data_IF_879355920458
#
_entry.id   IF_879355920458
#
_cell.length_a   1.000
_cell.length_b   1.000
_cell.length_c   1.000
_cell.angle_alpha   90.00
_cell.angle_beta   90.00
_cell.angle_gamma   90.00
#
_symmetry.space_group_name_H-M   'P 1'
#
loop_
_entity.id
_entity.type
_entity.pdbx_description
1 polymer ?
#
# COMPACT_ATOMS: atom_id res chain seq x y z
N UNK A 1 -27.86 15.89 4.56
CA UNK A 1 -26.25 16.62 4.10
C UNK A 1 -25.91 15.23 3.79
N UNK A 2 -25.18 15.93 2.93
CA UNK A 2 -24.52 15.06 1.68
C UNK A 2 -23.05 14.58 1.93
N UNK A 3 -22.22 13.87 2.47
CA UNK A 3 -21.31 13.48 2.69
C UNK A 3 -20.44 13.59 1.99
N UNK A 4 -19.91 13.99 1.47
CA UNK A 4 -18.61 14.01 0.24
C UNK A 4 -17.67 13.30 1.08
N UNK A 5 -17.30 12.12 0.33
CA UNK A 5 -16.29 11.38 0.89
C UNK A 5 -15.12 12.29 0.44
N UNK A 6 -14.02 11.96 1.56
CA UNK A 6 -12.99 12.84 1.35
C UNK A 6 -12.23 12.64 0.29
N UNK A 7 -11.59 13.38 -0.86
CA UNK A 7 -10.56 13.20 -1.47
C UNK A 7 -9.19 13.45 -1.43
N UNK A 8 -8.27 13.01 -1.68
CA UNK A 8 -7.09 13.65 -1.80
C UNK A 8 -6.35 13.37 -3.16
N UNK A 9 -5.41 14.88 -3.28
CA UNK A 9 -4.46 14.76 -4.96
C UNK A 9 -3.33 13.95 -4.55
N UNK A 10 -2.56 13.22 -5.54
CA UNK A 10 -1.12 12.62 -5.56
C UNK A 10 -0.59 13.33 -6.38
N UNK A 11 0.59 13.98 -6.66
CA UNK A 11 1.35 14.35 -7.64
C UNK A 11 2.49 13.25 -7.82
N UNK A 12 2.81 12.25 -8.75
CA UNK A 12 3.83 11.25 -8.82
C UNK A 12 4.44 11.80 -10.72
N UNK A 13 5.41 11.56 -10.57
CA UNK A 13 6.58 11.83 -11.91
C UNK A 13 5.98 10.22 -12.51
N UNK A 14 5.77 9.92 -13.75
CA UNK A 14 5.97 8.90 -14.43
C UNK A 14 7.09 9.07 -15.87
N UNK A 15 7.62 7.52 -16.11
CA UNK A 15 8.38 7.50 -17.26
C UNK A 15 7.72 8.31 -18.30
N UNK A 16 7.83 8.95 -19.32
CA UNK A 16 7.65 9.39 -20.54
C UNK A 16 6.72 8.27 -21.38
N UNK A 17 7.38 7.13 -21.65
CA UNK A 17 6.83 5.60 -22.16
C UNK A 17 5.91 5.53 -21.73
N UNK A 18 5.28 5.45 -20.46
CA UNK A 18 4.20 4.86 -19.60
C UNK A 18 3.30 6.09 -20.17
N UNK A 19 3.30 7.55 -19.41
CA UNK A 19 2.54 8.29 -20.15
C UNK A 19 1.93 8.33 -21.19
N UNK A 20 2.80 8.31 -22.37
CA UNK A 20 2.74 7.92 -23.72
C UNK A 20 1.42 6.73 -23.84
N UNK A 21 1.61 5.15 -23.13
CA UNK A 21 0.90 4.18 -23.37
C UNK A 21 -0.31 4.50 -22.78
N UNK A 22 -0.84 5.71 -21.24
CA UNK A 22 -1.84 5.94 -20.52
C UNK A 22 -3.07 7.04 -21.96
N UNK A 23 -1.80 7.94 -22.49
CA UNK A 23 -2.46 8.38 -24.01
C UNK A 23 -3.23 7.72 -24.49
N UNK A 24 -2.69 6.50 -25.15
CA UNK A 24 -2.99 5.57 -26.61
C UNK A 24 -4.27 4.64 -25.72
N UNK A 25 -4.47 4.39 -24.32
CA UNK A 25 -5.58 3.70 -24.09
C UNK A 25 -6.64 4.85 -24.24
N UNK A 26 -6.06 6.19 -23.37
CA UNK A 26 -7.91 7.16 -23.91
C UNK A 26 -8.11 7.28 -25.16
N UNK A 27 -7.03 7.80 -25.89
CA UNK A 27 -7.13 7.67 -27.36
C UNK A 27 -8.12 6.71 -28.25
N UNK A 28 -8.06 5.38 -27.77
CA UNK A 28 -8.95 4.54 -28.23
C UNK A 28 -10.27 3.93 -27.56
N UNK A 29 -10.19 4.75 -26.95
CA UNK A 29 -11.69 4.98 -25.81
C UNK A 29 -11.95 3.49 -24.58
N UNK A 30 -10.85 3.29 -24.32
CA UNK A 30 -10.74 2.17 -23.33
C UNK A 30 -10.95 2.64 -21.73
N UNK A 31 -11.04 4.17 -21.60
CA UNK A 31 -10.84 4.87 -20.31
C UNK A 31 -11.03 6.21 -20.80
N UNK A 32 -12.02 7.08 -19.84
CA UNK A 32 -12.32 8.34 -20.11
C UNK A 32 -11.00 9.67 -19.69
N UNK A 33 -9.92 8.90 -19.06
CA UNK A 33 -8.73 9.71 -18.84
C UNK A 33 -7.67 9.13 -17.99
N UNK A 34 -6.85 9.48 -18.53
CA UNK A 34 -5.54 9.06 -17.30
C UNK A 34 -5.88 8.82 -15.95
N UNK A 35 -6.31 9.89 -15.20
CA UNK A 35 -6.82 9.62 -14.14
C UNK A 35 -7.47 8.92 -13.35
N UNK A 36 -8.71 8.51 -14.25
CA UNK A 36 -9.14 6.95 -14.24
C UNK A 36 -8.42 5.96 -14.55
N UNK A 37 -7.26 5.77 -15.41
CA UNK A 37 -6.60 4.35 -15.42
C UNK A 37 -5.83 4.33 -14.23
N UNK A 38 -5.00 5.60 -13.68
CA UNK A 38 -4.11 5.77 -12.25
C UNK A 38 -5.07 5.39 -11.40
N UNK A 39 -5.99 5.54 -11.14
CA UNK A 39 -7.30 5.40 -9.83
C UNK A 39 -7.57 3.85 -10.14
N UNK A 40 -7.65 2.88 -10.81
CA UNK A 40 -8.09 1.89 -11.72
C UNK A 40 -7.00 1.31 -11.31
N UNK A 41 -5.75 1.28 -11.44
CA UNK A 41 -4.69 0.93 -11.04
C UNK A 41 -4.30 0.36 -9.92
N UNK A 42 -3.77 1.68 -9.24
CA UNK A 42 -4.00 1.95 -7.84
C UNK A 42 -4.96 0.96 -6.83
N UNK A 43 -6.04 0.84 -7.29
CA UNK A 43 -7.35 0.07 -6.30
C UNK A 43 -7.07 -1.20 -6.40
N UNK A 44 -6.65 -1.64 -7.84
CA UNK A 44 -6.24 -2.98 -8.26
C UNK A 44 -4.73 -3.29 -7.72
N UNK A 45 -4.11 -2.89 -7.70
CA UNK A 45 -2.60 -2.96 -6.75
C UNK A 45 -2.62 -3.15 -5.31
N UNK A 46 -3.74 -2.46 -4.27
CA UNK A 46 -4.08 -2.25 -3.15
C UNK A 46 -4.64 -3.57 -2.92
N UNK A 47 -5.77 -3.72 -4.05
CA UNK A 47 -6.72 -4.84 -3.43
C UNK A 47 -5.98 -6.53 -3.73
N UNK A 48 -5.06 -6.50 -4.86
CA UNK A 48 -3.96 -7.59 -5.01
C UNK A 48 -2.71 -7.53 -3.60
N UNK A 49 -2.30 -6.74 -3.26
CA UNK A 49 -1.78 -7.05 -2.42
C UNK A 49 -1.90 -6.89 -0.68
N UNK A 50 -3.60 -6.45 -0.47
CA UNK A 50 -3.54 -6.29 0.94
C UNK A 50 -3.28 -7.32 1.70
N UNK A 51 -3.47 -8.94 1.34
CA UNK A 51 -3.22 -10.38 2.39
C UNK A 51 -1.83 -10.39 2.07
N UNK A 52 -1.18 -10.23 1.04
CA UNK A 52 0.28 -10.45 0.79
C UNK A 52 1.45 -9.34 2.45
N UNK A 53 0.82 -8.05 2.34
CA UNK A 53 1.07 -7.01 3.25
C UNK A 53 0.45 -7.52 5.20
N UNK A 54 -0.85 -8.12 5.18
CA UNK A 54 -1.28 -8.12 6.19
C UNK A 54 -0.39 -9.33 7.00
N UNK A 55 0.08 -9.95 5.93
CA UNK A 55 0.89 -11.57 6.61
C UNK A 55 2.04 -10.92 6.82
N UNK A 56 2.79 -10.35 5.99
CA UNK A 56 4.39 -9.77 6.21
C UNK A 56 3.97 -8.85 7.77
N UNK A 57 3.12 -7.72 8.28
CA UNK A 57 3.41 -7.06 9.12
C UNK A 57 3.47 -8.48 10.62
N UNK A 58 1.81 -9.23 10.09
CA UNK A 58 1.46 -10.37 11.52
C UNK A 58 2.90 -11.10 12.08
N UNK A 59 3.44 -11.35 10.50
CA UNK A 59 5.07 -12.03 11.00
C UNK A 59 6.11 -11.30 11.65
N UNK A 60 6.33 -10.11 11.24
CA UNK A 60 6.70 -8.81 11.99
C UNK A 60 6.51 -9.19 13.60
N UNK A 61 5.22 -8.66 13.79
CA UNK A 61 5.01 -8.44 15.31
C UNK A 61 5.29 -9.75 15.92
N UNK A 62 4.54 -10.68 15.81
CA UNK A 62 5.31 -12.41 16.27
C UNK A 62 6.59 -12.29 16.23
N UNK A 63 7.39 -11.74 15.36
CA UNK A 63 8.90 -11.76 15.64
C UNK A 63 9.53 -10.93 16.67
N UNK A 64 8.91 -9.58 16.37
CA UNK A 64 9.41 -8.78 17.65
C UNK A 64 8.86 -9.23 18.99
N UNK A 65 7.88 -10.10 19.28
CA UNK A 65 6.96 -10.42 20.26
C UNK A 65 7.77 -11.18 20.94
N UNK A 66 8.41 -12.34 20.30
CA UNK A 66 9.52 -13.17 20.57
C UNK A 66 10.38 -12.82 20.85
N UNK A 67 10.88 -11.84 20.36
CA UNK A 67 12.42 -11.05 20.78
C UNK A 67 12.29 -10.74 21.99
N UNK A 68 10.97 -9.77 22.27
CA UNK A 68 11.12 -8.97 23.94
C UNK A 68 10.93 -10.47 24.89
N UNK A 69 10.22 -11.50 24.11
CA UNK A 69 10.05 -12.60 25.74
C UNK A 69 11.26 -13.01 25.61
N UNK A 70 12.14 -13.38 24.77
CA UNK A 70 13.69 -13.85 24.88
C UNK A 70 14.16 -12.85 25.84
N UNK A 71 14.10 -11.96 25.28
CA UNK A 71 15.24 -10.84 25.63
C UNK A 71 14.91 -10.66 27.99
N UNK A 72 13.81 -10.73 27.68
CA UNK A 72 13.30 -10.52 29.40
C UNK A 72 13.61 -12.13 29.84
N UNK A 73 13.09 -13.01 29.83
CA UNK A 73 13.82 -14.17 30.21
C UNK A 73 15.29 -14.82 30.43
N UNK A 74 15.99 -13.36 29.30
CA UNK A 74 17.79 -13.24 29.68
C UNK A 74 17.94 -12.26 31.04
N UNK A 75 17.03 -11.77 31.66
CA UNK A 75 17.36 -10.60 32.68
C UNK A 75 17.23 -11.29 33.83
N UNK A 76 18.99 -12.13 34.65
CA UNK A 76 18.47 -12.48 35.90
C UNK A 76 17.87 -11.96 36.92
N UNK A 77 17.08 -12.21 37.59
CA UNK A 77 16.59 -11.46 38.99
C UNK A 77 17.13 -10.22 39.36
N UNK A 78 16.28 -9.51 39.44
CA UNK A 78 17.38 -7.50 40.21
C UNK A 78 17.77 -8.49 42.02
N UNK A 79 19.00 -8.47 41.96
CA UNK A 79 18.77 -8.71 43.20
C UNK A 79 18.56 -7.80 44.20
N UNK A 80 18.50 -8.46 45.42
CA UNK A 80 17.54 -7.58 46.70
C UNK A 80 18.23 -6.56 47.20
#
# INVERSE_FOLDING_TARGET
MEEKTPVKTIAVELPDTVSAELDVLVENGWFASQSEIVRAALWEFVRRNRFALAEEFQRADIAWALQQHRSRKRQPPAAP
#
